data_IF_864283365077
#
_entry.id   IF_864283365077
#
_cell.length_a   1.000
_cell.length_b   1.000
_cell.length_c   1.000
_cell.angle_alpha   90.00
_cell.angle_beta   90.00
_cell.angle_gamma   90.00
#
_symmetry.space_group_name_H-M   'P 1'
#
loop_
_entity.id
_entity.type
_entity.pdbx_description
1 polymer ?
#
# COMPACT_ATOMS: atom_id res chain seq x y z
N UNK A 1 18.02 16.77 5.81
CA UNK A 1 16.44 16.02 5.87
C UNK A 1 16.54 14.67 6.05
N UNK A 2 15.75 13.91 7.01
CA UNK A 2 15.45 12.20 6.65
C UNK A 2 15.08 12.13 5.46
N UNK A 3 16.18 10.91 4.70
CA UNK A 3 15.04 10.14 3.84
C UNK A 3 14.70 9.15 3.94
N UNK A 4 13.09 8.73 3.82
CA UNK A 4 12.35 7.84 4.08
C UNK A 4 12.31 7.06 2.84
N UNK A 5 12.29 5.40 3.31
CA UNK A 5 11.85 4.61 2.36
C UNK A 5 10.22 4.17 2.44
N UNK A 6 9.67 4.20 1.58
CA UNK A 6 7.92 3.35 1.57
C UNK A 6 8.53 2.29 0.82
N UNK A 7 8.10 0.68 1.70
CA UNK A 7 7.97 -0.50 0.57
C UNK A 7 6.49 -0.96 1.11
N UNK A 8 5.10 -1.04 0.26
CA UNK A 8 4.27 -1.44 0.55
C UNK A 8 2.89 -1.24 -0.71
N UNK A 9 1.95 -1.60 -0.50
CA UNK A 9 1.06 -1.13 -1.28
C UNK A 9 0.68 -0.07 -2.18
N UNK A 10 0.02 -0.35 -3.37
CA UNK A 10 -0.76 0.78 -3.82
C UNK A 10 -1.92 0.13 -4.07
N UNK A 11 -3.28 0.93 -3.91
CA UNK A 11 -4.64 0.36 -4.41
C UNK A 11 -5.16 1.43 -5.07
N UNK A 12 -6.23 1.37 -5.98
CA UNK A 12 -7.08 2.00 -6.28
C UNK A 12 -8.44 1.64 -5.25
N UNK A 13 -9.04 2.52 -4.29
CA UNK A 13 -10.31 1.98 -4.01
C UNK A 13 -11.52 2.62 -4.44
N UNK A 14 -12.21 1.72 -4.46
CA UNK A 14 -13.55 2.10 -5.57
C UNK A 14 -14.59 2.13 -4.13
N UNK A 15 -14.86 3.00 -3.98
CA UNK A 15 -16.05 3.41 -3.05
C UNK A 15 -17.04 3.83 -3.17
N UNK A 16 -18.27 3.12 -2.63
CA UNK A 16 -19.83 3.25 -2.87
C UNK A 16 -20.44 3.46 -1.54
N UNK A 17 -21.37 4.93 -1.50
CA UNK A 17 -22.94 4.63 -0.81
C UNK A 17 -23.80 4.35 -0.71
N UNK A 18 -24.16 3.87 0.43
CA UNK A 18 -25.00 2.62 0.35
C UNK A 18 -26.43 3.21 1.65
N UNK A 19 -27.53 2.78 1.44
CA UNK A 19 -28.25 2.84 2.64
C UNK A 19 -28.02 2.18 3.97
N UNK A 20 -27.82 0.45 3.54
CA UNK A 20 -27.24 -0.31 4.08
C UNK A 20 -26.10 -1.18 4.20
N UNK A 21 -25.58 -2.05 4.37
CA UNK A 21 -24.72 -3.66 3.67
C UNK A 21 -25.69 -3.68 3.52
N UNK A 22 -25.22 -4.73 2.22
CA UNK A 22 -26.33 -6.11 1.92
C UNK A 22 -26.04 -7.30 2.70
N UNK A 23 -27.21 -7.06 2.94
CA UNK A 23 -27.13 -9.05 3.74
C UNK A 23 -27.00 -10.28 2.82
N UNK A 24 -26.38 -11.12 2.52
CA UNK A 24 -26.66 -12.41 2.16
C UNK A 24 -27.81 -12.23 0.59
N UNK A 25 -27.80 -12.68 -0.63
CA UNK A 25 -29.03 -12.88 -0.92
C UNK A 25 -29.99 -11.54 -1.82
N UNK A 26 -29.07 -10.59 -0.79
CA UNK A 26 -30.21 -8.81 -1.11
C UNK A 26 -29.40 -8.37 -1.97
N UNK A 27 -29.86 -7.08 -2.87
CA UNK A 27 -29.74 -6.65 -3.30
C UNK A 27 -29.93 -5.00 -3.52
N UNK A 28 -28.98 -4.09 -3.24
CA UNK A 28 -28.76 -2.50 -2.74
C UNK A 28 -28.72 -1.77 -4.04
N UNK A 29 -28.94 -0.58 -3.99
CA UNK A 29 -28.73 0.23 -4.86
C UNK A 29 -27.34 1.01 -4.42
N UNK A 30 -26.42 1.10 -5.21
CA UNK A 30 -25.28 2.15 -4.41
C UNK A 30 -25.52 3.41 -4.53
N UNK A 31 -24.96 4.40 -4.02
CA UNK A 31 -25.30 6.36 -4.66
C UNK A 31 -23.58 6.69 -5.36
N UNK A 32 -23.68 6.10 -6.75
CA UNK A 32 -22.38 6.94 -7.62
C UNK A 32 -20.98 5.88 -6.74
N UNK A 33 -20.17 5.95 -7.64
CA UNK A 33 -18.93 5.18 -7.41
C UNK A 33 -17.68 5.99 -7.49
N UNK A 34 -17.16 6.04 -6.34
CA UNK A 34 -15.77 6.90 -6.19
C UNK A 34 -14.67 6.08 -6.64
N UNK A 35 -13.22 6.92 -7.36
CA UNK A 35 -12.53 6.17 -7.12
C UNK A 35 -11.16 6.61 -6.09
N UNK A 36 -10.48 6.57 -5.23
CA UNK A 36 -9.60 7.13 -4.83
C UNK A 36 -7.82 6.50 -4.58
N UNK A 37 -7.03 7.23 -5.13
CA UNK A 37 -6.09 6.60 -4.94
C UNK A 37 -5.94 6.33 -2.99
N UNK A 38 -5.16 4.84 -2.82
CA UNK A 38 -5.27 4.31 -1.69
C UNK A 38 -4.00 3.57 -1.79
N UNK A 39 -4.36 1.97 -0.78
CA UNK A 39 -3.36 1.37 -0.45
C UNK A 39 -2.50 2.23 1.17
N UNK A 40 -2.32 1.03 2.18
CA UNK A 40 -1.60 1.43 3.17
C UNK A 40 -0.37 2.36 2.79
N UNK A 41 0.30 1.67 2.24
CA UNK A 41 1.85 2.18 1.96
C UNK A 41 1.67 3.29 0.78
N UNK A 42 1.03 3.22 0.07
CA UNK A 42 1.20 4.74 -0.57
C UNK A 42 0.46 5.94 0.01
N UNK A 43 -0.42 5.62 1.38
CA UNK A 43 -1.28 6.92 1.86
C UNK A 43 -0.19 7.05 3.05
N UNK A 44 0.89 6.18 3.48
CA UNK A 44 1.72 6.78 4.60
C UNK A 44 2.52 7.51 3.97
N UNK A 45 3.07 7.44 2.41
CA UNK A 45 4.17 7.84 1.77
C UNK A 45 3.54 9.01 1.30
N UNK A 46 2.28 9.54 1.02
CA UNK A 46 1.78 10.57 0.42
C UNK A 46 1.78 11.46 2.20
N UNK A 47 1.51 11.05 3.03
CA UNK A 47 1.32 11.74 3.98
C UNK A 47 2.48 12.46 4.66
N UNK A 48 3.18 11.30 4.28
CA UNK A 48 4.43 12.46 4.36
C UNK A 48 5.08 13.03 3.35
N UNK A 49 4.80 13.15 2.31
CA UNK A 49 5.24 13.65 1.21
C UNK A 49 4.80 15.43 1.48
N UNK A 50 3.84 14.75 1.69
CA UNK A 50 2.69 16.61 1.76
C UNK A 50 3.45 17.26 3.26
N UNK A 51 3.93 16.99 4.27
CA UNK A 51 4.29 17.25 5.12
C UNK A 51 5.73 17.47 5.01
N UNK A 52 6.81 17.83 3.74
CA UNK A 52 7.32 18.17 2.97
C UNK A 52 8.44 17.07 3.42
N UNK A 53 8.78 15.94 3.87
CA UNK A 53 9.78 14.68 4.12
C UNK A 53 10.41 14.41 2.28
N UNK A 54 11.44 13.66 2.72
CA UNK A 54 12.05 13.18 1.42
C UNK A 54 11.59 11.74 1.14
N UNK A 55 10.73 11.37 0.75
CA UNK A 55 10.16 10.22 0.75
C UNK A 55 10.21 9.77 -1.01
N UNK A 56 10.71 8.59 -0.89
CA UNK A 56 10.53 7.19 -1.63
C UNK A 56 9.49 6.09 -1.41
N UNK A 57 9.08 6.07 -2.73
CA UNK A 57 8.04 4.48 -2.44
C UNK A 57 8.26 3.96 -3.75
N UNK A 58 8.32 2.52 -2.96
CA UNK A 58 8.49 1.11 -3.73
C UNK A 58 7.09 0.54 -3.04
N UNK A 59 7.04 -0.20 -4.43
CA UNK A 59 5.76 -1.09 -4.37
C UNK A 59 5.33 -2.05 -6.02
N UNK A 60 4.46 -2.19 -6.48
CA UNK A 60 4.04 -3.35 -7.42
C UNK A 60 2.71 -2.97 -8.00
N UNK A 61 2.32 -2.47 -9.06
CA UNK A 61 1.31 -2.16 -9.86
C UNK A 61 1.07 -2.84 -11.06
N UNK A 62 -0.26 -3.17 -11.62
CA UNK A 62 -0.31 -3.61 -13.01
C UNK A 62 0.11 -2.76 -14.20
N UNK A 63 -0.48 -2.63 -15.20
CA UNK A 63 -0.02 -2.38 -16.29
C UNK A 63 -1.62 -1.76 -16.64
N UNK A 64 -2.51 -1.25 -15.94
CA UNK A 64 -4.23 -0.37 -16.34
C UNK A 64 -4.11 0.65 -15.75
N UNK A 65 -5.34 1.35 -16.21
CA UNK A 65 -4.96 2.67 -16.23
C UNK A 65 -5.04 3.18 -14.79
N UNK A 66 -5.31 2.06 -13.62
CA UNK A 66 -5.22 2.66 -12.39
C UNK A 66 -3.59 2.76 -12.02
N UNK A 67 -3.26 1.95 -12.03
CA UNK A 67 -1.72 2.11 -12.06
C UNK A 67 -1.32 3.33 -12.29
N UNK A 68 -1.55 4.11 -13.59
CA UNK A 68 -0.99 5.23 -14.19
C UNK A 68 -1.74 6.44 -13.38
N UNK A 69 -2.89 6.39 -12.86
CA UNK A 69 -3.54 7.59 -11.54
C UNK A 69 -2.75 7.08 -10.29
N UNK A 70 -2.38 6.22 -9.72
CA UNK A 70 -1.95 5.83 -8.30
C UNK A 70 -0.67 6.60 -8.80
N UNK A 71 0.33 6.17 -9.92
CA UNK A 71 1.69 6.73 -9.91
C UNK A 71 1.81 8.73 -10.35
N UNK A 72 0.89 8.88 -10.94
CA UNK A 72 0.56 10.54 -10.80
C UNK A 72 0.36 11.27 -9.55
N UNK A 73 -0.59 10.41 -8.77
CA UNK A 73 -1.22 10.96 -7.33
C UNK A 73 0.38 10.79 -6.81
N UNK A 74 1.12 9.90 -6.54
CA UNK A 74 2.35 10.33 -5.78
C UNK A 74 3.62 11.28 -6.39
N UNK A 75 3.15 11.54 -7.61
CA UNK A 75 4.15 12.60 -7.99
C UNK A 75 3.66 14.09 -7.65
N UNK A 76 2.55 13.75 -7.78
CA UNK A 76 1.92 15.09 -7.37
C UNK A 76 2.03 15.79 -5.90
N UNK A 77 2.22 14.42 -5.19
CA UNK A 77 2.45 14.64 -3.61
C UNK A 77 3.32 14.63 -3.33
N UNK A 78 4.65 15.17 -4.02
CA UNK A 78 6.02 14.73 -3.45
C UNK A 78 6.99 13.74 -3.21
N UNK A 79 6.19 12.40 -3.98
CA UNK A 79 6.98 11.53 -3.41
C UNK A 79 7.49 10.89 -4.63
N UNK A 80 8.76 10.36 -4.24
CA UNK A 80 9.60 9.55 -5.73
C UNK A 80 8.84 8.51 -5.71
N UNK A 81 8.58 7.95 -7.25
CA UNK A 81 8.61 6.47 -7.39
C UNK A 81 9.56 5.84 -8.04
N UNK A 82 9.37 4.26 -7.59
CA UNK A 82 10.36 3.48 -8.01
C UNK A 82 8.82 2.42 -8.15
N UNK A 83 8.24 2.56 -7.96
CA UNK A 83 7.45 1.51 -8.26
C UNK A 83 7.26 0.23 -9.76
N UNK A 84 7.47 -0.26 -9.12
CA UNK A 84 7.64 -1.20 -10.60
C UNK A 84 5.98 -1.91 -11.12
N UNK A 85 6.08 -2.18 -12.30
CA UNK A 85 5.26 -2.76 -13.42
C UNK A 85 5.07 -3.88 -13.46
N UNK A 86 3.68 -4.98 -13.35
CA UNK A 86 3.93 -6.40 -13.81
C UNK A 86 2.30 -6.34 -14.87
N UNK A 87 2.75 -6.88 -15.61
CA UNK A 87 1.67 -7.79 -16.51
C UNK A 87 0.49 -8.91 -16.25
N UNK A 88 1.62 -9.40 -15.02
CA UNK A 88 0.91 -10.50 -14.22
C UNK A 88 -0.49 -10.55 -13.35
N UNK A 89 -0.83 -9.41 -13.14
CA UNK A 89 -1.88 -9.36 -12.19
C UNK A 89 -2.39 -7.40 -12.05
N UNK A 90 -3.91 -7.69 -12.53
CA UNK A 90 -4.11 -6.27 -12.16
C UNK A 90 -3.53 -5.28 -11.23
N UNK A 91 -3.34 -4.08 -11.14
CA UNK A 91 -3.42 -2.99 -9.97
C UNK A 91 -4.39 -3.69 -8.46
N UNK A 92 -3.52 -3.10 -7.62
CA UNK A 92 -4.34 -3.74 -5.98
C UNK A 92 -5.72 -2.60 -6.47
N UNK A 93 -6.78 -3.13 -6.07
CA UNK A 93 -8.07 -2.73 -5.56
C UNK A 93 -8.71 -3.10 -3.94
N UNK A 94 -9.12 -2.01 -3.49
CA UNK A 94 -10.31 -2.21 -2.24
C UNK A 94 -11.61 -1.74 -2.82
N UNK A 95 -12.76 -2.75 -2.77
CA UNK A 95 -14.34 -2.39 -2.71
C UNK A 95 -14.70 -2.02 -1.75
N UNK A 96 -14.93 -0.61 -1.61
CA UNK A 96 -15.64 -0.19 -0.15
C UNK A 96 -17.22 0.48 -0.49
N UNK A 97 -17.91 -0.38 0.38
CA UNK A 97 -18.96 0.18 0.79
C UNK A 97 -19.22 1.03 2.14
N UNK A 98 -19.72 1.59 2.49
CA UNK A 98 -19.99 2.75 3.15
C UNK A 98 -21.07 3.22 3.05
N UNK A 99 -22.41 2.31 4.63
CA UNK A 99 -23.88 2.59 4.92
C UNK A 99 -24.11 4.28 5.57
N UNK A 100 -25.25 4.40 5.56
CA UNK A 100 -25.67 6.10 6.60
C UNK A 100 -24.90 5.94 8.11
N UNK A 101 -25.13 4.89 8.59
CA UNK A 101 -24.00 5.15 9.77
C UNK A 101 -22.80 4.97 9.54
N UNK A 102 -22.20 5.94 8.70
CA UNK A 102 -20.40 5.81 8.71
C UNK A 102 -19.58 4.33 8.70
N UNK A 103 -20.40 2.97 9.09
CA UNK A 103 -19.69 1.82 8.80
C UNK A 103 -19.31 1.77 7.60
N UNK A 104 -18.30 0.95 7.52
CA UNK A 104 -17.74 0.45 6.10
C UNK A 104 -17.34 -1.00 6.17
N UNK A 105 -17.85 -1.65 4.96
CA UNK A 105 -17.56 -3.08 4.35
C UNK A 105 -16.38 -3.38 3.61
N UNK A 106 -14.99 -3.44 3.55
CA UNK A 106 -14.12 -3.52 2.86
C UNK A 106 -13.59 -4.99 2.18
N UNK A 107 -13.23 -5.01 0.53
CA UNK A 107 -13.10 -6.23 0.24
C UNK A 107 -12.07 -6.09 -0.69
N UNK A 108 -10.49 -6.76 -0.46
CA UNK A 108 -9.24 -6.22 -0.85
C UNK A 108 -8.81 -7.22 -2.00
N UNK A 109 -8.92 -6.56 -2.72
CA UNK A 109 -8.27 -7.57 -3.67
C UNK A 109 -6.27 -7.10 -4.18
N UNK A 110 -5.91 -7.54 -3.56
CA UNK A 110 -4.29 -7.84 -3.68
C UNK A 110 -3.56 -7.39 -5.14
N UNK A 111 -3.95 -8.12 -6.43
CA UNK A 111 -3.47 -7.35 -7.15
C UNK A 111 -2.06 -8.25 -7.19
N UNK A 112 -1.67 -6.92 -7.77
CA UNK A 112 0.12 -6.70 -8.08
C UNK A 112 0.86 -6.56 -6.88
N UNK A 113 0.15 -6.00 -5.54
CA UNK A 113 1.11 -5.89 -4.16
C UNK A 113 1.33 -7.25 -3.86
N UNK A 114 0.28 -8.12 -4.79
CA UNK A 114 0.49 -10.07 -3.79
C UNK A 114 1.85 -10.55 -4.26
N UNK A 115 2.42 -9.69 -5.25
CA UNK A 115 3.57 -10.35 -6.34
C UNK A 115 5.12 -9.35 -5.86
N UNK A 116 4.58 -9.30 -5.28
CA UNK A 116 6.43 -8.18 -4.60
C UNK A 116 6.75 -9.25 -4.13
N UNK A 117 7.48 -10.12 -4.30
CA UNK A 117 8.29 -11.38 -3.91
C UNK A 117 9.67 -10.51 -3.37
N UNK A 118 10.29 -11.62 -2.52
CA UNK A 118 11.35 -11.30 -1.57
C UNK A 118 12.55 -11.06 -2.43
N UNK A 119 12.59 -11.85 -3.29
CA UNK A 119 14.04 -11.80 -4.43
C UNK A 119 13.84 -10.47 -5.53
N UNK A 120 12.70 -9.52 -4.99
CA UNK A 120 12.83 -8.82 -6.07
C UNK A 120 13.69 -7.37 -5.06
N UNK A 121 13.71 -7.36 -3.81
CA UNK A 121 14.41 -6.58 -3.14
C UNK A 121 15.92 -6.34 -3.19
N UNK A 122 16.14 -4.98 -3.60
CA UNK A 122 17.44 -4.84 -4.33
C UNK A 122 18.13 -4.01 -3.14
N UNK A 123 19.36 -4.34 -2.26
CA UNK A 123 20.14 -4.02 -1.64
C UNK A 123 20.45 -2.65 -1.04
N UNK A 124 20.65 -2.10 -3.12
CA UNK A 124 20.83 -0.76 -3.70
C UNK A 124 19.73 0.35 -3.19
N UNK A 125 18.36 -0.22 -2.68
CA UNK A 125 17.06 0.64 -2.16
C UNK A 125 17.25 1.44 -1.00
N UNK A 126 18.22 0.64 0.14
CA UNK A 126 18.69 0.98 1.59
C UNK A 126 19.69 2.26 1.25
N UNK A 127 20.29 2.58 0.18
CA UNK A 127 21.26 3.63 0.22
C UNK A 127 20.84 4.92 0.65
N UNK A 128 21.63 5.56 1.51
CA UNK A 128 21.71 6.72 2.21
C UNK A 128 20.10 6.62 2.46
N UNK A 129 19.37 5.72 2.98
CA UNK A 129 18.01 5.62 3.72
C UNK A 129 18.26 5.99 5.37
N UNK A 130 17.12 6.67 5.99
CA UNK A 130 17.68 6.68 7.37
C UNK A 130 15.80 5.87 7.87
N UNK A 131 15.20 5.84 7.19
CA UNK A 131 14.11 5.50 8.05
C UNK A 131 12.96 4.40 6.72
N UNK A 132 13.20 3.51 7.02
CA UNK A 132 12.10 2.26 6.78
C UNK A 132 10.37 2.21 7.22
N UNK A 133 9.91 2.03 6.07
CA UNK A 133 8.31 2.39 6.43
C UNK A 133 7.49 1.40 5.99
N UNK A 134 6.97 0.18 6.35
CA UNK A 134 6.42 -0.90 5.97
C UNK A 134 4.95 -0.94 6.77
N UNK A 135 4.05 -2.03 5.87
CA UNK A 135 2.68 -2.53 6.16
C UNK A 135 2.88 -4.02 5.95
N UNK A 136 1.45 -4.31 6.31
CA UNK A 136 0.80 -5.51 6.07
C UNK A 136 -0.08 -5.89 4.72
N UNK A 137 0.51 -5.29 4.03
CA UNK A 137 -0.71 -4.98 2.58
C UNK A 137 -0.03 -6.01 1.44
N UNK A 138 1.80 -5.94 1.86
CA UNK A 138 2.46 -6.97 0.95
C UNK A 138 2.72 -8.37 1.20
N UNK A 139 3.22 -9.31 0.80
CA UNK A 139 3.70 -10.62 1.36
C UNK A 139 4.75 -10.49 2.27
N UNK A 140 3.54 -11.39 3.43
CA UNK A 140 4.49 -10.61 5.04
C UNK A 140 6.33 -11.92 4.67
N UNK A 141 6.83 -12.76 3.86
CA UNK A 141 8.21 -13.00 3.51
C UNK A 141 8.83 -12.05 2.72
N UNK A 142 8.06 -11.31 2.37
CA UNK A 142 8.51 -10.11 1.55
C UNK A 142 9.24 -8.89 2.61
N UNK A 143 8.05 -8.44 3.10
CA UNK A 143 8.21 -7.79 4.60
C UNK A 143 8.86 -8.21 5.33
N UNK A 144 9.23 -9.64 5.83
CA UNK A 144 10.58 -10.04 6.65
C UNK A 144 12.13 -9.80 6.05
N UNK A 145 12.02 -9.98 4.24
CA UNK A 145 13.56 -9.81 4.11
C UNK A 145 13.61 -8.53 4.21
N UNK A 146 12.55 -6.85 3.68
CA UNK A 146 12.57 -5.83 4.20
C UNK A 146 13.57 -4.92 5.14
N UNK A 147 13.20 -5.73 6.62
CA UNK A 147 13.45 -5.57 7.88
C UNK A 147 14.61 -6.48 7.76
N UNK A 148 15.09 -7.88 7.63
CA UNK A 148 15.96 -8.15 7.53
C UNK A 148 17.16 -7.25 6.97
N UNK A 149 16.97 -6.48 5.81
CA UNK A 149 17.57 -5.80 4.75
C UNK A 149 18.04 -4.67 6.14
N UNK A 150 16.94 -3.82 6.46
CA UNK A 150 16.95 -2.36 7.25
C UNK A 150 18.10 -3.09 8.52
N UNK A 151 17.85 -3.92 8.97
CA UNK A 151 18.18 -4.47 10.44
C UNK A 151 19.91 -4.44 10.30
N UNK A 152 20.01 -5.15 8.91
CA UNK A 152 21.85 -5.09 8.92
C UNK A 152 22.85 -3.88 8.41
N UNK A 153 21.97 -2.83 8.11
CA UNK A 153 22.32 -1.84 7.91
C UNK A 153 21.97 -0.30 8.99
N UNK A 154 21.38 -0.92 10.16
CA UNK A 154 21.13 -0.08 11.15
C UNK A 154 20.16 1.31 10.79
N UNK A 155 19.51 0.87 9.67
CA UNK A 155 18.25 1.53 9.33
C UNK A 155 16.71 1.35 10.35
N UNK A 156 16.37 2.79 10.91
CA UNK A 156 15.60 2.79 11.62
C UNK A 156 14.14 2.35 10.70
N UNK A 157 13.24 1.41 11.54
CA UNK A 157 12.39 0.77 11.14
C UNK A 157 10.85 0.76 11.57
N UNK A 158 9.81 1.43 10.63
CA UNK A 158 8.57 1.22 11.23
C UNK A 158 7.82 0.33 10.57
N UNK A 159 7.22 -0.47 11.40
CA UNK A 159 5.90 -1.04 11.04
C UNK A 159 4.88 -0.83 11.41
N UNK A 160 3.53 -0.85 10.29
CA UNK A 160 2.03 -0.47 10.84
C UNK A 160 1.92 -1.70 10.59
N UNK A 161 1.44 -2.67 11.54
CA UNK A 161 0.63 -4.03 11.70
C UNK A 161 -0.65 -4.23 11.46
N UNK A 162 -0.84 -3.19 9.98
CA UNK A 162 -2.17 -3.67 9.32
C UNK A 162 -2.17 -3.81 8.26
N UNK A 163 -2.82 -5.16 7.77
CA UNK A 163 -4.07 -5.32 8.54
C UNK A 163 -4.01 -6.46 9.60
N UNK A 164 -4.71 -6.54 10.38
CA UNK A 164 -3.95 -6.94 11.46
C UNK A 164 -3.84 -9.16 10.89
N UNK A 165 -2.54 -9.49 11.28
CA UNK A 165 -2.51 -10.69 11.03
C UNK A 165 -1.42 -11.27 12.44
N UNK A 166 -1.40 -12.76 12.19
CA UNK A 166 -0.47 -12.87 13.22
C UNK A 166 1.22 -13.01 12.56
N UNK A 167 2.18 -12.49 13.31
CA UNK A 167 3.16 -11.73 13.16
C UNK A 167 4.37 -12.86 14.15
N UNK A 168 5.66 -13.23 13.24
CA UNK A 168 6.22 -14.53 14.34
C UNK A 168 7.15 -12.92 15.45
N UNK A 169 7.10 -13.30 16.69
CA UNK A 169 8.16 -12.45 17.18
C UNK A 169 9.78 -12.11 17.03
N UNK A 170 10.21 -13.04 16.56
CA UNK A 170 11.54 -13.22 15.43
C UNK A 170 11.10 -11.81 14.59
N UNK A 171 10.23 -11.36 13.74
CA UNK A 171 10.07 -9.91 12.95
C UNK A 171 10.05 -8.72 13.70
N UNK A 172 9.14 -8.90 15.08
CA UNK A 172 9.68 -7.75 16.10
C UNK A 172 10.59 -7.35 16.81
N UNK A 173 11.75 -8.32 16.67
CA UNK A 173 12.85 -8.49 17.68
C UNK A 173 14.21 -7.91 16.43
#
# INVERSE_FOLDING_TARGET
MKKILVIGSLNMDQVTKVHHTPKVGETVVGNGLELIAGGKGANQAVAMGKLGADVTMIGMVGTDDFASQLLDNLKQMGVTDKVMKTDKAPTGTALIMVNESADNSIVVIAGANGLLKPDMIKPSWFDDIDIVVLQLEIPLDTVAEIIKQAKARNIYTVLNPSPATHLDEDLLK
#
